data_IF_634497171170
#
_entry.id   IF_634497171170
#
_cell.length_a   1.000
_cell.length_b   1.000
_cell.length_c   1.000
_cell.angle_alpha   90.00
_cell.angle_beta   90.00
_cell.angle_gamma   90.00
#
_symmetry.space_group_name_H-M   'P 1'
#
loop_
_entity.id
_entity.type
_entity.pdbx_description
1 polymer ?
#
# COMPACT_ATOMS: atom_id res chain seq x y z
N UNK A 1 22.40 12.38 -22.80
CA UNK A 1 20.89 12.14 -22.72
C UNK A 1 20.35 10.66 -22.97
N UNK A 2 21.16 10.02 -23.81
CA UNK A 2 20.34 8.21 -23.85
C UNK A 2 20.81 7.43 -22.15
N UNK A 3 22.03 8.29 -21.90
CA UNK A 3 23.17 7.15 -20.69
C UNK A 3 21.76 7.67 -19.47
N UNK A 4 21.84 9.37 -19.16
CA UNK A 4 20.79 9.57 -18.15
C UNK A 4 19.45 9.18 -18.24
N UNK A 5 18.84 8.87 -19.33
CA UNK A 5 17.34 8.51 -19.14
C UNK A 5 17.70 6.95 -19.38
N UNK A 6 18.39 6.27 -19.61
CA UNK A 6 18.54 4.60 -18.58
C UNK A 6 18.84 4.42 -17.38
N UNK A 7 19.26 5.17 -16.80
CA UNK A 7 19.47 4.88 -15.44
C UNK A 7 19.17 5.96 -14.69
N UNK A 8 17.59 7.37 -15.15
CA UNK A 8 16.99 7.08 -14.35
C UNK A 8 15.86 7.60 -14.82
N UNK A 9 15.03 7.51 -15.83
CA UNK A 9 13.90 8.03 -16.67
C UNK A 9 13.42 6.50 -16.86
N UNK A 10 14.15 5.41 -16.50
CA UNK A 10 13.75 4.01 -17.40
C UNK A 10 13.11 3.65 -16.20
N UNK A 11 13.41 3.74 -14.61
CA UNK A 11 13.20 3.46 -13.42
C UNK A 11 12.16 4.11 -12.94
N UNK A 12 13.11 5.65 -12.94
CA UNK A 12 11.52 6.43 -12.25
C UNK A 12 10.20 6.77 -12.60
N UNK A 13 10.41 6.62 -14.16
CA UNK A 13 9.04 7.61 -15.29
C UNK A 13 9.07 8.72 -14.90
N UNK A 14 10.45 9.89 -14.49
CA UNK A 14 10.41 11.03 -14.03
C UNK A 14 11.70 11.32 -14.49
N UNK A 15 12.12 12.47 -15.01
CA UNK A 15 13.23 13.11 -15.30
C UNK A 15 14.24 13.25 -13.68
N UNK A 16 15.33 13.36 -13.81
CA UNK A 16 16.17 13.47 -12.60
C UNK A 16 16.47 14.62 -12.00
N UNK A 17 15.60 15.76 -12.64
CA UNK A 17 15.45 16.90 -11.77
C UNK A 17 14.42 17.39 -10.97
N UNK A 18 13.37 16.88 -11.49
CA UNK A 18 12.57 16.89 -10.56
C UNK A 18 12.15 15.40 -9.28
N UNK A 19 13.11 13.88 -9.57
CA UNK A 19 12.95 13.16 -8.59
C UNK A 19 13.64 13.56 -7.55
N UNK A 20 13.49 12.97 -5.58
CA UNK A 20 14.46 12.89 -4.73
C UNK A 20 15.75 12.27 -4.98
N UNK A 21 16.57 12.81 -4.74
CA UNK A 21 17.86 12.35 -4.63
C UNK A 21 18.44 11.49 -3.78
N UNK A 22 17.29 12.31 -2.35
CA UNK A 22 17.66 11.71 -1.14
C UNK A 22 17.24 10.42 -1.19
N UNK A 23 16.14 9.79 -1.98
CA UNK A 23 15.32 9.05 -1.53
C UNK A 23 15.60 7.98 -3.00
N UNK A 24 16.24 8.29 -3.99
CA UNK A 24 16.51 7.32 -4.79
C UNK A 24 18.04 6.98 -4.82
N UNK A 25 18.85 7.80 -4.18
CA UNK A 25 20.07 7.62 -4.38
C UNK A 25 20.83 7.45 -2.71
N UNK A 26 21.14 6.41 -2.29
CA UNK A 26 20.99 4.61 -3.16
C UNK A 26 19.84 4.56 -2.96
N UNK A 27 19.63 3.26 -3.83
CA UNK A 27 18.31 2.46 -3.96
C UNK A 27 18.05 1.67 -2.97
N UNK A 28 17.71 1.57 -2.14
CA UNK A 28 17.21 0.96 -0.72
C UNK A 28 16.92 -0.65 -1.40
N UNK A 29 16.43 -0.96 -2.20
CA UNK A 29 15.60 -2.09 -2.95
C UNK A 29 16.82 -2.70 -3.32
N UNK A 30 17.62 -2.55 -4.47
CA UNK A 30 18.63 -2.69 -4.74
C UNK A 30 20.10 -2.97 -3.92
N UNK A 31 19.76 -2.35 -2.53
CA UNK A 31 20.98 -2.13 -1.70
C UNK A 31 20.92 -3.65 -0.94
N UNK A 32 19.31 -4.08 -0.94
CA UNK A 32 18.77 -4.83 0.52
C UNK A 32 18.60 -6.21 -0.33
N UNK A 33 18.11 -6.39 -1.61
CA UNK A 33 17.60 -7.43 -2.41
C UNK A 33 18.73 -7.47 -3.53
N UNK A 34 19.87 -6.58 -3.74
CA UNK A 34 20.94 -6.89 -4.75
C UNK A 34 20.12 -6.44 -6.18
N UNK A 35 21.42 -6.05 -6.93
CA UNK A 35 21.15 -5.29 -8.19
C UNK A 35 20.56 -6.00 -9.15
N UNK A 36 20.14 -7.47 -9.22
CA UNK A 36 19.76 -8.16 -10.22
C UNK A 36 18.45 -8.14 -10.39
N UNK A 37 17.64 -7.67 -11.50
CA UNK A 37 16.47 -7.38 -12.15
C UNK A 37 16.23 -8.61 -12.81
N UNK A 38 14.98 -9.42 -12.77
CA UNK A 38 14.54 -10.74 -13.75
C UNK A 38 13.43 -10.06 -14.44
N UNK A 39 13.06 -10.66 -15.36
CA UNK A 39 11.95 -10.62 -16.74
C UNK A 39 11.57 -11.67 -16.37
N UNK A 40 10.24 -11.81 -16.10
CA UNK A 40 9.53 -13.11 -15.62
C UNK A 40 8.41 -12.65 -16.71
N UNK A 41 9.15 -13.75 -17.54
CA UNK A 41 8.05 -14.38 -19.04
C UNK A 41 7.43 -15.38 -18.86
N UNK A 42 6.48 -15.34 -17.89
CA UNK A 42 5.49 -17.15 -17.45
C UNK A 42 4.18 -17.13 -18.01
N UNK A 43 3.73 -17.96 -19.00
CA UNK A 43 2.47 -17.72 -19.48
C UNK A 43 1.59 -17.64 -18.04
N UNK A 44 1.97 -17.90 -16.98
CA UNK A 44 0.61 -17.36 -16.13
C UNK A 44 0.43 -15.99 -15.73
N UNK A 45 1.51 -15.45 -15.63
CA UNK A 45 1.91 -14.15 -15.61
C UNK A 45 2.19 -13.89 -13.89
N UNK A 46 2.84 -12.24 -13.98
CA UNK A 46 3.26 -11.94 -12.19
C UNK A 46 2.20 -11.80 -11.78
N UNK A 47 0.88 -11.87 -11.74
CA UNK A 47 -0.21 -11.57 -10.69
C UNK A 47 -0.36 -13.34 -10.19
N UNK A 48 0.43 -14.37 -10.57
CA UNK A 48 0.38 -15.45 -10.47
C UNK A 48 1.10 -15.88 -8.59
N UNK A 49 1.52 -15.00 -8.60
CA UNK A 49 1.90 -14.38 -7.36
C UNK A 49 1.25 -14.07 -6.29
N UNK A 50 0.61 -12.88 -6.39
CA UNK A 50 -0.56 -12.26 -5.92
C UNK A 50 -2.07 -13.33 -5.56
N UNK A 51 -2.48 -14.10 -6.72
CA UNK A 51 -3.43 -14.97 -6.54
C UNK A 51 -2.54 -16.30 -5.63
N UNK A 52 -1.52 -16.40 -5.40
CA UNK A 52 -0.69 -17.21 -4.68
C UNK A 52 -1.18 -17.21 -3.01
N UNK A 53 -0.37 -15.94 -2.84
CA UNK A 53 -0.86 -15.00 -1.63
C UNK A 53 -1.99 -15.01 -1.16
N UNK A 54 -2.69 -14.79 -1.93
CA UNK A 54 -4.59 -14.51 -1.36
C UNK A 54 -4.88 -16.04 -0.82
N UNK A 55 -4.87 -17.33 -1.83
CA UNK A 55 -5.03 -18.46 -1.71
C UNK A 55 -4.63 -18.91 -0.75
N UNK A 56 -3.59 -18.57 0.47
CA UNK A 56 -3.76 -19.01 1.38
C UNK A 56 -4.27 -18.65 2.87
N UNK A 57 -5.34 -17.49 2.80
CA UNK A 57 -6.38 -16.69 3.50
C UNK A 57 -7.83 -16.71 2.86
N UNK A 58 -7.71 -16.70 1.64
CA UNK A 58 -9.13 -16.71 1.10
C UNK A 58 -9.57 -18.33 0.58
N UNK A 59 -10.80 -18.53 1.06
CA UNK A 59 -11.12 -19.86 0.05
C UNK A 59 -11.60 -19.88 -1.53
N UNK A 60 -11.34 -20.91 -1.79
CA UNK A 60 -10.79 -21.25 -3.18
C UNK A 60 -11.51 -22.72 -3.38
N UNK A 61 -11.89 -22.75 -4.66
CA UNK A 61 -12.38 -23.87 -5.16
C UNK A 61 -12.01 -24.01 -6.83
N UNK A 62 -11.46 -25.09 -6.72
CA UNK A 62 -10.60 -25.66 -8.38
C UNK A 62 -9.35 -24.15 -8.54
N UNK A 63 -9.04 -23.89 -8.02
CA UNK A 63 -7.96 -22.65 -8.14
C UNK A 63 -8.60 -21.66 -8.26
N UNK A 64 -10.26 -21.29 -8.37
CA UNK A 64 -10.94 -20.04 -8.52
C UNK A 64 -10.95 -19.89 -6.93
N UNK A 65 -10.88 -18.32 -6.57
CA UNK A 65 -11.15 -17.56 -5.01
C UNK A 65 -12.85 -17.53 -5.53
N UNK A 66 -13.25 -17.85 -4.06
CA UNK A 66 -14.87 -18.13 -3.68
C UNK A 66 -15.08 -17.06 -2.46
N UNK A 67 -14.47 -16.75 -1.98
CA UNK A 67 -14.21 -16.33 -0.59
C UNK A 67 -15.69 -15.31 -0.55
N UNK A 68 -16.43 -15.06 -0.05
CA UNK A 68 -17.43 -14.01 0.32
C UNK A 68 -17.14 -12.77 0.84
N UNK A 69 -16.01 -12.51 1.58
CA UNK A 69 -14.83 -11.42 1.94
C UNK A 69 -14.74 -10.84 0.50
N UNK A 70 -14.04 -11.41 -0.51
CA UNK A 70 -13.72 -10.59 -1.83
C UNK A 70 -14.78 -10.49 -2.55
N UNK A 71 -15.28 -9.13 -2.91
CA UNK A 71 -16.01 -8.61 -3.82
C UNK A 71 -15.68 -7.93 -5.30
N UNK A 72 -15.58 -8.54 -5.99
CA UNK A 72 -14.94 -7.80 -7.33
C UNK A 72 -16.49 -7.12 -8.29
N UNK A 73 -15.90 -5.73 -8.92
CA UNK A 73 -16.89 -5.34 -9.67
C UNK A 73 -17.22 -4.12 -8.53
N UNK A 74 -16.74 -3.68 -7.31
CA UNK A 74 -16.99 -2.95 -6.36
C UNK A 74 -16.22 -1.62 -6.63
N UNK A 75 -16.83 -0.29 -7.27
CA UNK A 75 -15.97 0.61 -7.61
C UNK A 75 -16.31 1.46 -6.08
N UNK A 76 -15.37 1.96 -5.16
CA UNK A 76 -16.24 2.88 -3.82
C UNK A 76 -15.83 4.34 -4.74
N UNK A 77 -16.79 5.03 -4.29
CA UNK A 77 -17.44 6.46 -4.85
C UNK A 77 -17.17 7.34 -3.56
N UNK A 78 -17.77 6.49 -2.52
CA UNK A 78 -17.89 7.45 -1.07
C UNK A 78 -17.69 6.75 -0.17
N UNK A 79 -16.50 7.10 1.11
CA UNK A 79 -15.94 7.05 2.42
C UNK A 79 -16.69 7.93 3.11
N UNK A 80 -18.05 7.54 3.81
CA UNK A 80 -17.94 8.19 5.28
C UNK A 80 -17.67 7.92 6.47
N UNK A 81 -16.97 8.64 7.10
CA UNK A 81 -16.47 8.13 8.70
C UNK A 81 -16.74 9.12 9.85
N UNK A 82 -16.57 8.85 10.73
CA UNK A 82 -16.85 9.17 11.77
C UNK A 82 -16.27 8.88 13.38
N UNK A 83 -16.38 9.68 14.32
CA UNK A 83 -15.88 8.74 15.93
C UNK A 83 -16.30 7.40 15.71
N UNK A 84 -17.43 6.97 15.29
CA UNK A 84 -17.96 5.93 15.58
C UNK A 84 -17.91 4.25 14.43
N UNK A 85 -17.19 4.81 13.47
CA UNK A 85 -16.78 3.99 12.52
C UNK A 85 -16.88 4.25 11.24
N UNK A 86 -16.76 3.41 10.43
CA UNK A 86 -16.32 4.06 8.52
C UNK A 86 -17.90 2.86 7.96
N UNK A 87 -18.61 4.05 6.95
CA UNK A 87 -19.36 3.37 5.80
C UNK A 87 -18.94 4.08 4.26
N UNK A 88 -18.86 3.19 3.65
CA UNK A 88 -18.61 2.52 1.96
C UNK A 88 -19.85 2.89 1.13
N UNK A 89 -19.63 3.30 0.32
CA UNK A 89 -20.46 3.77 -0.64
C UNK A 89 -20.25 3.19 -2.14
N UNK A 90 -20.30 2.18 -2.76
CA UNK A 90 -20.38 1.56 -3.99
C UNK A 90 -21.15 2.70 -5.34
N UNK A 91 -20.06 2.34 -6.30
CA UNK A 91 -20.89 3.03 -8.21
C UNK A 91 -22.45 1.87 -8.16
N UNK A 92 -22.78 0.61 -7.78
CA UNK A 92 -23.87 0.15 -7.73
C UNK A 92 -25.04 0.28 -6.87
N UNK A 93 -24.66 1.70 -5.48
CA UNK A 93 -25.51 1.50 -4.63
C UNK A 93 -25.47 0.90 -3.37
N UNK A 94 -24.61 -0.60 -3.80
CA UNK A 94 -23.66 -1.02 -2.55
C UNK A 94 -23.38 0.11 -1.35
N UNK A 95 -23.50 -0.84 0.19
CA UNK A 95 -22.96 0.01 1.30
C UNK A 95 -22.54 -0.90 2.58
N UNK A 96 -21.49 -0.50 2.85
CA UNK A 96 -20.20 -1.44 4.00
C UNK A 96 -20.60 -0.69 5.22
N UNK A 97 -20.58 -1.26 6.32
CA UNK A 97 -19.98 -0.67 7.63
C UNK A 97 -18.97 -1.48 8.09
N UNK A 98 -17.76 -0.44 8.56
CA UNK A 98 -16.98 -0.97 9.38
C UNK A 98 -16.68 0.01 10.30
N UNK A 99 -15.58 -1.03 10.99
CA UNK A 99 -15.27 0.17 12.25
C UNK A 99 -13.72 0.92 11.97
N UNK A 100 -13.21 0.44 10.73
CA UNK A 100 -11.67 1.06 9.99
C UNK A 100 -12.07 0.72 8.83
N UNK A 101 -11.00 1.45 7.73
CA UNK A 101 -10.96 1.28 6.32
C UNK A 101 -9.47 1.59 6.45
N UNK A 102 -9.01 0.18 5.85
CA UNK A 102 -8.20 0.24 4.37
C UNK A 102 -7.73 0.43 3.61
N UNK A 103 -7.34 1.75 2.59
CA UNK A 103 -7.38 2.47 1.73
C UNK A 103 -5.94 2.21 0.96
N UNK A 104 -5.74 1.16 -0.04
CA UNK A 104 -5.11 0.44 -0.74
C UNK A 104 -4.77 1.12 -2.24
N UNK A 105 -5.42 2.32 -2.77
CA UNK A 105 -5.45 2.66 -4.25
C UNK A 105 -4.15 3.59 -4.45
N UNK A 106 -4.14 3.54 -5.91
CA UNK A 106 -2.95 4.39 -6.41
C UNK A 106 -3.27 5.54 -6.18
N UNK A 107 -1.99 6.78 -6.11
CA UNK A 107 -2.19 8.10 -5.43
C UNK A 107 -3.09 8.80 -6.81
N UNK A 108 -2.74 8.59 -8.10
CA UNK A 108 -3.61 8.96 -9.01
C UNK A 108 -5.28 9.43 -9.10
N UNK A 109 -5.43 7.76 -8.08
CA UNK A 109 -6.75 7.98 -7.88
C UNK A 109 -7.20 8.65 -6.64
N UNK A 110 -6.63 8.81 -5.80
CA UNK A 110 -6.64 9.61 -4.18
C UNK A 110 -6.52 11.24 -5.18
N UNK A 111 -5.59 11.13 -6.20
CA UNK A 111 -5.38 12.71 -6.54
C UNK A 111 -6.81 13.47 -7.36
N UNK A 112 -7.44 11.94 -7.71
CA UNK A 112 -8.92 12.68 -8.82
C UNK A 112 -10.10 12.67 -7.56
N UNK A 113 -11.34 12.90 -8.48
CA UNK A 113 -12.34 12.88 -7.64
C UNK A 113 -13.01 11.70 -7.46
N UNK A 114 -12.64 10.19 -7.69
CA UNK A 114 -13.14 9.14 -8.10
C UNK A 114 -14.00 8.77 -6.33
N UNK A 115 -13.42 9.21 -5.66
CA UNK A 115 -13.61 8.50 -3.94
C UNK A 115 -14.00 9.87 -3.16
N UNK A 116 -14.78 10.01 -2.65
CA UNK A 116 -15.17 11.83 -2.10
C UNK A 116 -15.13 10.70 -0.71
N UNK A 117 -14.56 11.48 0.44
CA UNK A 117 -13.75 11.74 1.69
C UNK A 117 -15.14 12.26 2.23
N UNK A 118 -15.81 11.56 3.61
CA UNK A 118 -16.76 13.13 4.33
C UNK A 118 -16.69 11.99 5.32
N UNK A 119 -15.69 13.62 6.34
CA UNK A 119 -16.17 14.70 6.68
C UNK A 119 -14.43 14.74 5.25
N UNK A 120 -14.51 15.85 4.22
CA UNK A 120 -13.22 16.31 3.39
C UNK A 120 -11.73 15.41 4.23
N UNK A 121 -10.86 15.02 4.27
CA UNK A 121 -9.45 14.31 4.80
C UNK A 121 -8.77 15.51 5.64
N UNK A 122 -9.25 15.80 6.83
CA UNK A 122 -8.31 16.41 7.42
C UNK A 122 -6.82 15.92 8.36
N UNK A 123 -5.68 16.49 8.29
CA UNK A 123 -4.70 15.89 9.39
C UNK A 123 -5.54 15.90 10.43
N UNK A 124 -5.02 14.53 11.42
CA UNK A 124 -4.81 13.31 10.94
C UNK A 124 -6.64 12.52 11.05
N UNK A 125 -6.52 11.69 10.00
CA UNK A 125 -7.61 10.59 9.71
C UNK A 125 -7.57 9.63 10.80
N UNK A 126 -9.00 9.67 12.05
CA UNK A 126 -8.42 8.23 13.14
C UNK A 126 -9.18 7.26 12.18
N UNK A 127 -10.03 7.34 11.48
CA UNK A 127 -10.42 5.94 11.37
C UNK A 127 -10.11 5.39 9.51
N UNK A 128 -9.31 5.85 8.92
CA UNK A 128 -8.99 5.77 7.72
C UNK A 128 -7.20 5.53 7.79
N UNK A 129 -7.13 4.51 6.76
CA UNK A 129 -5.43 3.89 7.05
C UNK A 129 -5.10 4.17 5.17
N UNK A 130 -4.02 4.51 5.32
CA UNK A 130 -3.81 4.04 4.09
C UNK A 130 -2.39 3.21 3.66
N UNK A 131 -2.14 2.31 2.84
CA UNK A 131 -1.23 2.22 1.93
C UNK A 131 -0.90 1.55 0.77
N UNK A 132 -0.01 1.27 0.20
CA UNK A 132 0.49 1.23 -0.81
C UNK A 132 2.23 1.89 -1.31
N UNK A 133 2.63 1.74 -2.05
CA UNK A 133 3.99 2.00 -2.64
C UNK A 133 4.36 3.39 -1.86
N UNK A 134 3.87 4.29 -2.10
CA UNK A 134 3.86 5.64 -2.11
C UNK A 134 4.43 5.81 0.17
N UNK A 135 3.74 4.89 0.66
CA UNK A 135 3.29 4.99 2.25
C UNK A 135 4.60 4.12 2.60
N UNK A 136 5.40 3.75 2.06
CA UNK A 136 6.87 2.97 2.75
C UNK A 136 8.16 3.96 2.07
N UNK A 137 8.42 4.50 3.35
CA UNK A 137 9.37 5.14 2.43
C UNK A 137 11.29 4.80 2.26
N UNK A 138 11.02 3.16 2.92
CA UNK A 138 12.28 2.61 2.24
C UNK A 138 12.47 2.68 1.15
N UNK A 139 11.25 2.11 0.72
CA UNK A 139 11.01 1.02 -0.59
C UNK A 139 10.35 1.86 -1.67
N UNK A 140 10.34 3.33 -1.71
CA UNK A 140 9.24 4.35 -2.34
C UNK A 140 9.15 3.93 -3.91
N UNK A 141 7.62 3.54 -4.22
CA UNK A 141 7.37 3.08 -5.61
C UNK A 141 7.73 1.71 -6.17
N UNK A 142 8.05 1.04 -5.11
CA UNK A 142 7.83 -0.76 -5.71
C UNK A 142 7.32 -1.38 -4.96
N UNK A 143 6.95 -2.45 -5.64
CA UNK A 143 5.49 -3.51 -5.54
C UNK A 143 5.69 -3.87 -4.08
N UNK A 144 7.11 -4.60 -3.40
CA UNK A 144 7.50 -4.68 -2.18
C UNK A 144 7.07 -3.52 -0.82
N UNK A 145 7.36 -2.14 -1.31
CA UNK A 145 7.17 -1.21 -0.53
C UNK A 145 5.27 -1.08 -0.33
N UNK A 146 4.60 -1.65 -1.47
CA UNK A 146 3.54 -2.14 -1.16
C UNK A 146 2.86 -2.90 0.16
N UNK A 147 3.21 -4.04 -0.43
CA UNK A 147 3.21 -5.17 0.43
C UNK A 147 3.80 -5.13 1.96
N UNK A 148 4.70 -4.99 2.34
CA UNK A 148 5.28 -4.33 3.47
C UNK A 148 3.93 -2.94 4.67
N UNK A 149 4.02 -2.09 3.54
CA UNK A 149 3.00 -1.10 3.86
C UNK A 149 1.62 -1.47 4.55
N UNK A 150 1.42 -2.43 3.52
CA UNK A 150 -0.32 -3.35 4.21
C UNK A 150 0.20 -4.27 5.20
N UNK A 151 1.05 -5.12 5.40
CA UNK A 151 1.39 -5.44 7.11
C UNK A 151 1.25 -4.54 7.80
N UNK A 152 2.92 -3.42 8.03
CA UNK A 152 2.67 -2.66 8.89
C UNK A 152 0.75 -2.17 9.17
N UNK A 153 -0.06 -1.34 8.09
CA UNK A 153 -0.89 -1.09 8.81
C UNK A 153 -1.96 -2.07 9.41
N UNK A 154 -1.80 -3.06 8.88
CA UNK A 154 -2.59 -4.30 8.94
C UNK A 154 -2.68 -4.73 10.98
N UNK A 155 -1.16 -4.60 10.72
CA UNK A 155 -0.62 -5.12 12.29
C UNK A 155 -0.74 -3.61 13.02
N UNK A 156 -0.48 -2.62 12.48
CA UNK A 156 -1.06 -1.65 13.70
C UNK A 156 -2.64 -1.88 14.20
N UNK A 157 -3.25 -2.13 12.61
CA UNK A 157 -4.67 -2.00 12.81
C UNK A 157 -5.66 -3.08 13.62
N UNK A 158 -5.06 -3.82 13.68
CA UNK A 158 -4.61 -5.48 14.84
C UNK A 158 -4.82 -5.07 16.15
N UNK A 159 -3.29 -4.03 16.22
CA UNK A 159 -2.76 -3.14 17.98
C UNK A 159 -4.19 -2.72 18.48
N UNK A 160 -4.38 -1.61 17.34
CA UNK A 160 -5.54 -0.56 17.67
C UNK A 160 -6.62 -1.26 18.17
N UNK A 161 -7.15 -2.53 17.82
CA UNK A 161 -8.44 -3.49 17.57
C UNK A 161 -8.47 -4.15 19.13
N UNK A 162 -7.07 -4.46 19.21
CA UNK A 162 -6.69 -5.24 21.03
C UNK A 162 -7.11 -4.32 22.35
N UNK A 163 -6.27 -3.15 21.58
CA UNK A 163 -6.06 -2.01 22.79
C UNK A 163 -5.85 -0.43 22.25
N UNK A 164 -6.94 -0.05 22.34
CA UNK A 164 -7.48 1.20 21.96
C UNK A 164 -6.97 2.21 22.00
N UNK A 165 -5.71 2.31 23.12
CA UNK A 165 -4.33 3.26 23.32
C UNK A 165 -3.99 3.69 22.11
N UNK A 166 -3.61 2.38 20.76
CA UNK A 166 -2.35 2.82 19.59
C UNK A 166 -3.65 3.31 18.27
N UNK A 167 -4.60 3.67 18.34
CA UNK A 167 -5.78 3.85 17.80
C UNK A 167 -5.19 5.50 16.95
N UNK A 168 -4.26 6.39 17.03
CA UNK A 168 -3.74 7.48 16.70
C UNK A 168 -3.38 7.08 15.13
N UNK A 169 -4.19 7.34 14.09
CA UNK A 169 -3.58 7.85 12.74
C UNK A 169 -2.43 8.06 12.65
N UNK A 170 -1.73 6.99 11.88
CA UNK A 170 0.31 6.67 11.59
C UNK A 170 1.01 8.10 12.49
N UNK A 171 1.46 7.68 13.56
CA UNK A 171 2.05 8.33 14.11
C UNK A 171 3.05 8.94 13.40
N UNK A 172 3.58 10.14 13.39
CA UNK A 172 4.51 11.33 12.46
C UNK A 172 5.58 11.27 13.43
N UNK A 173 5.73 10.28 14.75
CA UNK A 173 6.98 10.19 15.13
C UNK A 173 7.86 9.05 14.67
N UNK A 174 7.47 7.99 14.00
CA UNK A 174 7.77 6.85 13.48
C UNK A 174 8.88 7.44 12.57
N UNK A 175 8.95 8.51 11.37
CA UNK A 175 9.67 8.81 10.49
C UNK A 175 10.92 8.87 10.80
N UNK A 176 11.40 9.77 12.16
CA UNK A 176 13.11 9.80 12.83
C UNK A 176 13.94 8.52 13.02
N UNK A 177 12.69 7.45 13.24
CA UNK A 177 13.48 5.57 13.63
C UNK A 177 13.27 4.93 12.07
N UNK A 178 12.73 5.36 11.17
CA UNK A 178 12.53 4.78 9.83
C UNK A 178 13.89 4.83 9.36
N UNK A 179 14.35 5.89 9.27
CA UNK A 179 15.68 5.70 8.60
C UNK A 179 16.76 5.25 8.56
N UNK A 180 16.82 4.64 10.47
CA UNK A 180 17.70 3.96 11.02
C UNK A 180 17.42 2.76 12.04
N UNK A 181 16.19 2.36 11.35
CA UNK A 181 15.99 0.66 11.55
C UNK A 181 16.30 -0.48 10.75
N UNK A 182 16.74 -1.04 11.54
CA UNK A 182 17.66 -2.32 10.46
C UNK A 182 16.60 -3.12 9.76
N UNK A 183 16.68 -3.93 9.16
CA UNK A 183 15.50 -4.56 7.88
C UNK A 183 15.07 -5.75 9.33
N UNK A 184 13.40 -5.85 10.05
CA UNK A 184 13.58 -7.09 10.22
C UNK A 184 13.38 -8.24 9.95
N UNK A 185 13.66 -8.15 8.57
CA UNK A 185 13.97 -9.62 7.56
C UNK A 185 15.48 -9.88 7.24
N UNK A 186 16.45 -8.88 7.49
CA UNK A 186 17.93 -9.26 7.17
C UNK A 186 18.56 -10.81 7.77
N UNK A 187 18.68 -11.34 6.74
CA UNK A 187 18.89 -12.87 6.78
C UNK A 187 20.75 -12.81 7.55
N UNK A 188 21.04 -11.57 7.71
CA UNK A 188 22.58 -11.79 8.54
C UNK A 188 22.33 -10.97 10.08
N UNK A 189 21.46 -10.79 10.72
CA UNK A 189 20.94 -10.82 12.12
C UNK A 189 20.16 -11.93 12.84
#
# INVERSE_FOLDING_TARGET
MVIDYFYNDYEDAEPPRVTSLKNTIPRYEFLDFGDQTYFLADSRGFESILIYIAKQFLSHKHEVIRDQRLKLNKVVREINYSKNGVQVKTEDGSMYQAKYVIVSVSVGVLQSDLIVFKPHLPEPVGRIYFCGEHTYSRYLGYADAAYFAGIETANHLIKCLKHEKYCNGHDRHSTKDRLNSEDPYDPDV
#
